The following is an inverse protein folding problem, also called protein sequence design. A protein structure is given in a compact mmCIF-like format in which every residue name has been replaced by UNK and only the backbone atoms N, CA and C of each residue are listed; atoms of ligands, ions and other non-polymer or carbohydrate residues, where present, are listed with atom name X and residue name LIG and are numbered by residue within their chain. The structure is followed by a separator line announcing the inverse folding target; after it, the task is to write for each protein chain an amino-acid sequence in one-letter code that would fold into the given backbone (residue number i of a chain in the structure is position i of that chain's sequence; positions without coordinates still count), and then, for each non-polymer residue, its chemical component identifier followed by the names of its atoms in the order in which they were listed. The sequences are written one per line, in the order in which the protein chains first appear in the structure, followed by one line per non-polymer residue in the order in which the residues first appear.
data_IF_069132638067
#
_entry.id   IF_069132638067
#
_cell.length_a   1.000
_cell.length_b   1.000
_cell.length_c   1.000
_cell.angle_alpha   90.00
_cell.angle_beta   90.00
_cell.angle_gamma   90.00
#
_symmetry.space_group_name_H-M   'P 1'
#
loop_
_entity.id
_entity.type
_entity.pdbx_description
1 polymer ?
#
# COMPACT_ATOMS: atom_id res chain seq x y z
N UNK A 1 -17.29 12.06 8.47
CA UNK A 1 -16.83 11.04 7.46
C UNK A 1 -15.52 11.40 6.54
N UNK A 2 -15.04 10.02 6.94
CA UNK A 2 -13.60 10.77 6.42
C UNK A 2 -13.55 10.70 5.24
N UNK A 3 -13.01 11.97 4.56
CA UNK A 3 -12.94 11.72 2.76
C UNK A 3 -11.51 11.62 2.61
N UNK A 4 -11.44 10.19 1.66
CA UNK A 4 -10.31 9.78 1.01
C UNK A 4 -9.72 10.44 -0.47
N UNK A 5 -8.45 10.29 -0.21
CA UNK A 5 -7.80 10.87 -1.29
C UNK A 5 -8.00 10.11 -2.56
N UNK A 6 -7.36 10.44 -3.53
CA UNK A 6 -7.21 9.24 -5.15
C UNK A 6 -7.01 7.65 -4.92
N UNK A 7 -5.71 7.99 -3.81
CA UNK A 7 -4.92 7.10 -3.73
C UNK A 7 -5.91 5.82 -2.70
N UNK A 8 -6.12 6.26 -1.67
CA UNK A 8 -7.09 5.45 -0.94
C UNK A 8 -8.39 4.97 -1.43
N UNK A 9 -8.96 6.10 -2.06
CA UNK A 9 -10.04 5.64 -2.84
C UNK A 9 -9.89 4.57 -3.59
N UNK A 10 -8.79 4.09 -4.53
CA UNK A 10 -8.46 3.47 -5.80
C UNK A 10 -8.32 1.65 -4.57
N UNK A 11 -7.45 2.20 -3.90
CA UNK A 11 -7.18 1.01 -2.91
C UNK A 11 -8.72 0.48 -2.19
N UNK A 12 -9.49 0.98 -1.54
CA UNK A 12 -10.81 0.70 -1.45
C UNK A 12 -11.40 0.16 -2.50
N UNK A 13 -11.76 0.79 -3.55
CA UNK A 13 -12.72 0.16 -4.36
C UNK A 13 -12.11 -1.07 -5.51
N UNK A 14 -10.04 -1.24 -4.85
CA UNK A 14 -9.58 -2.66 -5.71
C UNK A 14 -9.49 -3.88 -4.95
N UNK A 15 -9.85 -3.38 -3.59
CA UNK A 15 -9.93 -4.54 -2.32
C UNK A 15 -11.00 -4.89 -2.23
N UNK A 16 -11.67 -4.05 -2.61
CA UNK A 16 -13.19 -4.24 -2.48
C UNK A 16 -13.56 -5.57 -3.96
N UNK A 17 -13.14 -5.19 -4.84
CA UNK A 17 -13.19 -5.50 -6.36
C UNK A 17 -12.63 -7.18 -6.16
N UNK A 18 -11.39 -7.42 -5.32
CA UNK A 18 -10.67 -8.31 -5.04
C UNK A 18 -11.77 -9.45 -4.13
N UNK A 19 -12.65 -9.06 -3.62
CA UNK A 19 -13.14 -9.45 -2.00
C UNK A 19 -12.42 -9.59 -0.74
N UNK A 20 -11.92 -8.49 -0.75
CA UNK A 20 -10.31 -8.45 0.35
C UNK A 20 -11.03 -7.38 1.08
N UNK A 21 -11.60 -7.92 2.70
CA UNK A 21 -12.29 -7.51 3.76
C UNK A 21 -11.25 -7.52 4.92
N UNK A 22 -10.53 -8.45 4.71
CA UNK A 22 -9.87 -8.60 6.27
C UNK A 22 -8.06 -8.03 6.23
N UNK A 23 -7.23 -7.46 6.90
CA UNK A 23 -5.98 -7.89 7.33
C UNK A 23 -5.36 -8.68 6.61
N UNK A 24 -5.68 -9.81 7.11
CA UNK A 24 -5.13 -11.36 7.05
C UNK A 24 -5.04 -11.60 5.37
N UNK A 25 -5.92 -10.90 4.66
CA UNK A 25 -6.19 -11.36 2.87
C UNK A 25 -5.39 -10.51 2.31
N UNK A 26 -4.25 -9.81 2.89
CA UNK A 26 -3.24 -8.61 2.46
C UNK A 26 -2.39 -9.31 2.27
N UNK A 27 -2.20 -9.88 1.06
CA UNK A 27 -0.46 -10.68 0.32
C UNK A 27 -0.74 -11.02 -0.86
N UNK A 28 0.64 -11.01 -1.05
CA UNK A 28 1.39 -10.94 -2.35
C UNK A 28 0.57 -11.87 -3.08
N UNK A 29 0.60 -13.48 -2.52
CA UNK A 29 -0.18 -14.74 -3.24
C UNK A 29 -1.98 -14.34 -3.65
N UNK A 30 -2.71 -13.99 -2.34
CA UNK A 30 -3.89 -13.80 -2.77
C UNK A 30 -4.17 -12.63 -3.60
N UNK A 31 -3.51 -11.68 -3.77
CA UNK A 31 -3.84 -10.43 -4.77
C UNK A 31 -2.87 -10.29 -6.11
N UNK A 32 -1.74 -11.21 -6.33
CA UNK A 32 -1.39 -11.21 -7.89
C UNK A 32 -2.24 -12.43 -8.76
N UNK A 33 -2.54 -13.52 -7.56
CA UNK A 33 -3.61 -14.85 -7.99
C UNK A 33 -4.93 -13.49 -8.74
N UNK A 34 -5.29 -13.08 -8.31
CA UNK A 34 -6.73 -12.67 -8.45
C UNK A 34 -6.02 -11.71 -9.75
N UNK A 35 -5.25 -10.85 -9.36
CA UNK A 35 -4.87 -9.94 -10.64
C UNK A 35 -4.67 -10.56 -11.92
N UNK A 36 -4.21 -11.92 -11.65
CA UNK A 36 -3.53 -12.09 -12.99
C UNK A 36 -2.19 -12.17 -13.42
N UNK A 37 -1.36 -11.84 -12.25
CA UNK A 37 0.17 -11.55 -12.09
C UNK A 37 0.74 -12.18 -11.73
N UNK A 38 2.01 -13.02 -12.58
CA UNK A 38 2.84 -14.21 -12.08
C UNK A 38 3.98 -13.30 -11.19
N UNK A 39 4.07 -13.91 -9.61
CA UNK A 39 5.37 -13.11 -8.98
C UNK A 39 6.47 -14.02 -8.97
N UNK A 40 7.70 -13.51 -9.12
CA UNK A 40 9.31 -14.56 -9.07
C UNK A 40 9.76 -13.40 -8.76
N UNK A 41 10.74 -14.09 -7.64
CA UNK A 41 11.29 -13.48 -6.95
C UNK A 41 13.47 -13.52 -7.25
N UNK A 42 14.14 -12.46 -7.12
CA UNK A 42 15.44 -12.49 -8.19
C UNK A 42 16.23 -11.84 -6.95
N UNK A 43 17.74 -11.80 -7.71
CA UNK A 43 18.35 -10.59 -7.24
C UNK A 43 18.85 -9.51 -7.86
N UNK A 44 18.17 -8.48 -8.58
CA UNK A 44 18.10 -7.57 -9.34
C UNK A 44 16.49 -6.60 -9.11
N UNK A 45 16.82 -5.54 -8.85
CA UNK A 45 15.76 -4.42 -8.87
C UNK A 45 14.33 -4.89 -8.91
N UNK A 46 13.56 -4.77 -8.30
CA UNK A 46 12.30 -5.21 -8.84
C UNK A 46 11.50 -4.29 -10.06
N UNK A 47 10.78 -5.09 -10.80
CA UNK A 47 10.02 -4.63 -12.06
C UNK A 47 8.77 -5.35 -12.40
N UNK A 48 8.56 -4.80 -13.61
CA UNK A 48 6.95 -5.36 -14.10
C UNK A 48 7.16 -5.42 -15.21
N UNK A 49 7.09 -6.80 -16.09
CA UNK A 49 7.21 -7.07 -17.56
C UNK A 49 5.91 -7.83 -17.87
N UNK A 50 5.51 -7.13 -19.06
CA UNK A 50 4.93 -7.94 -19.94
C UNK A 50 4.86 -8.82 -21.36
N UNK A 51 4.69 -9.81 -21.37
CA UNK A 51 5.17 -10.78 -22.59
C UNK A 51 3.67 -11.68 -22.72
N UNK A 52 3.65 -11.06 -24.49
CA UNK A 52 2.09 -11.98 -25.09
C UNK A 52 0.89 -11.72 -24.39
N UNK A 53 0.75 -10.68 -22.99
CA UNK A 53 -0.55 -10.07 -22.82
C UNK A 53 -0.81 -10.82 -21.28
N UNK A 54 0.80 -11.59 -20.78
CA UNK A 54 0.53 -11.90 -19.07
C UNK A 54 1.60 -11.20 -18.82
N UNK A 55 1.32 -10.41 -17.48
CA UNK A 55 2.39 -9.40 -16.77
C UNK A 55 2.81 -11.02 -15.60
N UNK A 56 4.42 -10.46 -15.99
CA UNK A 56 5.22 -11.11 -14.54
C UNK A 56 5.73 -9.78 -13.87
N UNK A 57 6.20 -9.96 -12.73
CA UNK A 57 6.47 -9.29 -11.18
C UNK A 57 7.51 -9.74 -10.88
N UNK A 58 8.76 -9.55 -11.29
CA UNK A 58 9.79 -9.62 -10.62
C UNK A 58 10.64 -9.09 -9.47
N UNK A 59 10.35 -9.48 -8.53
CA UNK A 59 10.54 -8.62 -7.26
C UNK A 59 11.69 -8.82 -6.24
N UNK A 60 12.95 -8.11 -6.37
CA UNK A 60 14.19 -8.07 -5.51
C UNK A 60 13.72 -9.13 -4.09
N UNK A 61 15.06 -9.84 -3.72
CA UNK A 61 14.68 -10.94 -2.70
C UNK A 61 15.17 -9.93 -1.29
N UNK A 62 14.36 -10.07 -0.52
CA UNK A 62 13.91 -9.44 0.43
C UNK A 62 14.48 -9.94 2.01
N UNK A 63 14.72 -9.29 2.57
CA UNK A 63 15.56 -10.28 4.15
C UNK A 63 13.80 -10.93 4.79
N UNK A 64 12.75 -10.00 4.54
CA UNK A 64 11.69 -10.24 5.66
C UNK A 64 10.82 -10.30 4.55
N UNK A 65 9.24 -11.11 4.63
CA UNK A 65 8.39 -11.07 4.19
C UNK A 65 7.46 -9.69 4.44
N UNK A 66 7.72 -9.08 5.35
CA UNK A 66 6.75 -7.82 5.52
C UNK A 66 7.69 -6.65 3.97
N UNK A 67 9.44 -6.23 4.24
CA UNK A 67 9.56 -5.90 2.93
C UNK A 67 9.11 -6.21 2.09
N UNK A 68 9.17 -7.38 1.69
CA UNK A 68 8.75 -8.69 0.58
C UNK A 68 7.25 -8.00 -0.30
N UNK A 69 6.41 -7.07 0.97
CA UNK A 69 4.71 -6.98 0.42
C UNK A 69 4.95 -5.75 0.66
N UNK A 70 5.52 -5.00 1.31
CA UNK A 70 5.55 -3.52 1.03
C UNK A 70 6.40 -3.03 -0.41
N UNK A 71 7.52 -3.83 -0.86
CA UNK A 71 7.74 -3.70 -2.44
C UNK A 71 6.75 -4.25 -3.29
N UNK A 72 6.20 -5.21 -3.36
CA UNK A 72 4.77 -5.75 -3.84
C UNK A 72 3.95 -4.59 -4.51
N UNK A 73 3.29 -3.94 -2.82
CA UNK A 73 2.60 -2.89 -2.74
C UNK A 73 2.89 -1.49 -3.58
N UNK A 74 4.16 -1.79 -3.59
CA UNK A 74 5.14 -0.42 -4.43
C UNK A 74 4.88 -0.34 -6.04
N UNK A 75 5.24 -1.60 -6.57
CA UNK A 75 5.28 -2.26 -7.73
C UNK A 75 4.00 -2.64 -8.41
N UNK A 76 2.18 -2.50 -7.55
CA UNK A 76 1.11 -2.42 -7.78
C UNK A 76 1.01 -1.01 -8.27
N UNK A 77 1.55 -0.27 -7.41
CA UNK A 77 1.13 1.18 -8.31
C UNK A 77 1.80 1.12 -9.70
N UNK A 78 2.94 0.73 -9.77
CA UNK A 78 3.40 1.09 -11.47
C UNK A 78 2.72 0.54 -12.42
N UNK A 79 2.30 -1.06 -11.96
CA UNK A 79 1.13 -1.58 -12.83
C UNK A 79 -0.21 -1.36 -12.80
N UNK A 80 -0.78 -0.49 -11.91
CA UNK A 80 -1.77 0.49 -11.97
C UNK A 80 -1.73 1.52 -12.86
N UNK A 81 -0.99 2.49 -12.57
CA UNK A 81 -1.11 3.83 -13.01
C UNK A 81 -0.03 4.25 -13.65
N UNK A 82 1.22 4.02 -13.67
CA UNK A 82 2.14 4.40 -14.47
C UNK A 82 1.89 3.49 -16.22
N UNK A 83 2.95 4.13 -17.16
CA UNK A 83 3.04 3.60 -18.25
C UNK A 83 4.35 3.90 -18.96
N UNK A 84 4.98 3.73 -19.70
CA UNK A 84 6.36 3.47 -20.05
C UNK A 84 7.80 3.15 -19.20
N UNK A 85 8.43 2.77 -19.82
CA UNK A 85 9.89 2.29 -19.01
C UNK A 85 10.28 3.33 -18.56
N UNK A 86 11.11 3.29 -17.01
CA UNK A 86 11.05 4.38 -16.66
C UNK A 86 12.62 5.05 -16.91
N UNK A 87 13.17 4.23 -17.45
CA UNK A 87 14.85 4.03 -18.53
C UNK A 87 14.59 5.61 -19.27
N UNK A 88 13.64 5.67 -19.90
CA UNK A 88 13.26 6.50 -20.96
C UNK A 88 12.48 7.73 -21.03
N UNK A 89 12.11 8.40 -19.35
CA UNK A 89 11.10 9.13 -18.60
C UNK A 89 11.97 10.33 -17.89
N UNK A 90 12.11 11.28 -18.18
CA UNK A 90 12.88 12.57 -18.14
C UNK A 90 12.22 12.50 -16.06
N UNK A 91 13.59 12.78 -15.35
CA UNK A 91 14.32 12.53 -14.17
C UNK A 91 12.44 13.08 -13.18
N UNK A 92 12.64 14.45 -13.15
CA UNK A 92 11.35 14.61 -12.67
C UNK A 92 9.75 14.05 -12.55
N UNK A 93 9.44 13.48 -13.46
CA UNK A 93 8.55 12.30 -13.62
C UNK A 93 8.87 11.22 -12.99
N UNK A 94 9.97 10.33 -13.21
CA UNK A 94 10.35 9.33 -12.46
C UNK A 94 10.02 9.83 -10.99
N UNK A 95 10.76 10.66 -10.67
CA UNK A 95 10.19 11.04 -9.13
C UNK A 95 9.24 11.14 -8.76
N UNK A 96 8.69 11.89 -10.02
CA UNK A 96 6.64 11.44 -9.48
C UNK A 96 5.97 10.39 -9.14
N UNK A 97 6.63 9.20 -10.49
CA UNK A 97 6.44 8.03 -10.14
C UNK A 97 6.61 7.11 -8.38
N UNK A 98 7.64 7.74 -8.21
CA UNK A 98 8.59 6.71 -7.12
C UNK A 98 7.61 7.51 -5.78
N UNK A 99 7.17 8.99 -5.96
CA UNK A 99 6.47 9.35 -4.92
C UNK A 99 5.24 8.53 -4.92
N UNK A 100 4.48 8.70 -5.86
CA UNK A 100 3.10 8.38 -5.86
C UNK A 100 3.29 6.80 -5.40
N UNK A 101 3.99 5.81 -5.80
CA UNK A 101 4.09 4.47 -5.76
C UNK A 101 4.46 4.07 -4.26
N UNK A 102 5.07 5.11 -3.38
CA UNK A 102 5.51 5.14 -2.00
C UNK A 102 4.21 5.56 -1.23
N UNK A 103 3.34 6.52 -1.71
CA UNK A 103 2.33 6.67 -0.97
C UNK A 103 0.87 5.60 -1.28
N UNK A 104 1.05 5.19 -2.75
CA UNK A 104 0.02 3.98 -2.71
C UNK A 104 0.51 2.95 -1.67
N UNK A 105 1.85 2.43 -1.60
CA UNK A 105 2.16 1.01 -1.04
C UNK A 105 1.42 1.79 0.87
N UNK A 106 1.72 2.77 1.25
CA UNK A 106 1.20 2.84 2.68
C UNK A 106 -0.27 2.27 2.64
N UNK A 107 -1.11 2.97 1.51
CA UNK A 107 -2.58 2.77 1.48
C UNK A 107 -3.01 1.83 0.99
N UNK A 108 -2.18 0.40 0.18
CA UNK A 108 -2.76 -0.71 -0.37
C UNK A 108 -2.11 -1.41 1.39
N UNK A 109 -1.31 -1.82 1.57
CA UNK A 109 -0.47 -2.23 2.54
C UNK A 109 -1.30 -2.21 3.93
N UNK A 110 -1.96 -0.48 4.40
CA UNK A 110 -2.48 -0.20 5.77
C UNK A 110 -3.84 0.56 5.28
N UNK A 111 -4.58 -0.51 4.57
CA UNK A 111 -5.88 0.53 4.06
C UNK A 111 -6.24 1.28 5.10
N UNK A 112 -6.73 2.38 4.63
CA UNK A 112 -7.53 3.29 5.87
C UNK A 112 -8.44 2.93 6.35
N UNK A 113 -9.68 1.77 5.48
CA UNK A 113 -10.70 1.38 5.60
C UNK A 113 -11.17 0.79 7.13
N UNK A 114 -9.63 -0.16 6.73
CA UNK A 114 -9.54 -1.51 7.80
C UNK A 114 -8.77 -0.61 8.99
N UNK A 115 -7.72 0.25 8.67
CA UNK A 115 -7.36 1.02 9.83
C UNK A 115 -8.13 1.74 10.80
N UNK A 116 -9.42 2.44 10.25
CA UNK A 116 -10.55 2.52 10.92
C UNK A 116 -11.14 2.07 11.95
N UNK A 117 -10.74 0.53 11.32
CA UNK A 117 -11.77 -0.47 12.38
C UNK A 117 -10.94 -1.11 13.61
N UNK A 118 -9.58 -0.55 13.60
CA UNK A 118 -8.81 -1.08 14.87
C UNK A 118 -9.03 -0.20 16.07
N UNK A 119 -9.11 -0.32 17.26
CA UNK A 119 -9.29 0.52 18.35
C UNK A 119 -8.17 0.57 19.03
N UNK A 120 -7.60 1.81 19.51
CA UNK A 120 -6.68 1.81 20.25
C UNK A 120 -5.22 1.34 19.06
N UNK A 121 -5.16 1.98 17.64
CA UNK A 121 -4.44 1.95 16.95
C UNK A 121 -3.07 2.33 17.04
N UNK A 122 -1.65 1.78 17.30
CA UNK A 122 -0.55 2.24 17.27
C UNK A 122 0.34 1.66 16.59
N UNK A 123 1.74 2.25 16.10
CA UNK A 123 2.64 1.30 15.31
C UNK A 123 2.51 -0.07 15.13
N UNK A 124 3.00 -0.89 16.77
CA UNK A 124 3.30 -1.86 16.83
C UNK A 124 1.42 -2.54 17.01
N UNK A 125 0.55 -2.47 17.03
CA UNK A 125 -0.66 -2.80 16.46
C UNK A 125 -0.81 -3.13 14.80
N UNK A 126 -0.45 -1.66 14.62
CA UNK A 126 -0.34 -1.77 12.67
C UNK A 126 0.40 -2.64 12.06
N UNK A 127 1.97 -2.49 12.52
CA UNK A 127 3.11 -3.31 11.71
C UNK A 127 2.73 -5.15 12.46
N UNK A 128 1.39 -5.55 13.30
CA UNK A 128 1.34 -6.98 13.30
C UNK A 128 0.29 -7.22 12.73
N UNK A 129 -0.61 -6.57 12.53
CA UNK A 129 -2.13 -6.37 11.60
C UNK A 129 -1.56 -7.07 10.63
N UNK A 130 -0.85 -5.73 9.87
CA UNK A 130 -1.22 -5.83 8.51
C UNK A 130 0.37 -6.27 8.26
N UNK A 131 1.08 -7.11 8.79
CA UNK A 131 2.34 -7.62 8.14
C UNK A 131 3.38 -6.69 8.00
N UNK A 132 3.79 -6.15 8.52
CA UNK A 132 4.21 -4.53 7.46
C UNK A 132 5.65 -4.24 8.88
N UNK A 133 6.35 -3.76 8.35
CA UNK A 133 7.63 -3.51 9.16
C UNK A 133 7.40 -2.15 10.58
N UNK A 134 7.96 -2.46 11.50
CA UNK A 134 7.21 -1.17 12.14
C UNK A 134 7.31 0.11 11.40
N UNK A 135 8.79 0.60 11.50
CA UNK A 135 8.68 2.18 10.87
C UNK A 135 8.12 2.26 9.97
N UNK A 136 7.59 1.29 8.59
CA UNK A 136 6.62 1.67 7.74
C UNK A 136 5.18 1.71 8.72
N UNK A 137 4.86 1.10 9.88
CA UNK A 137 3.34 1.43 10.43
C UNK A 137 3.76 2.63 11.16
N UNK A 138 4.68 3.05 11.75
CA UNK A 138 5.02 3.85 12.55
C UNK A 138 4.69 5.46 11.23
N UNK A 139 5.49 5.41 10.64
CA UNK A 139 5.08 6.47 8.88
C UNK A 139 3.50 6.17 8.45
N UNK A 140 3.26 5.53 8.52
CA UNK A 140 1.61 5.19 7.66
C UNK A 140 0.46 5.70 9.17
N UNK A 141 0.72 5.40 10.50
CA UNK A 141 -0.06 6.05 11.65
C UNK A 141 0.34 7.56 11.64
N UNK A 142 1.33 7.91 10.95
CA UNK A 142 1.48 9.71 11.56
C UNK A 142 0.50 9.65 10.33
N UNK A 143 0.51 9.24 8.74
CA UNK A 143 -0.48 10.08 7.81
C UNK A 143 -2.22 9.93 8.11
N UNK A 144 -2.11 8.65 9.29
CA UNK A 144 -3.28 8.49 9.64
C UNK A 144 -3.67 9.89 10.33
N UNK A 145 -2.82 9.89 11.72
CA UNK A 145 -3.22 10.64 12.69
C UNK A 145 -3.32 12.18 11.87
N UNK A 146 -2.39 12.51 11.23
CA UNK A 146 -2.15 13.81 10.42
C UNK A 146 -4.04 14.04 9.81
N UNK A 147 -4.30 12.99 9.14
CA UNK A 147 -5.60 13.22 8.49
C UNK A 147 -6.97 13.28 9.12
N UNK A 148 -6.78 12.71 10.41
CA UNK A 148 -7.78 12.61 11.85
C UNK A 148 -7.57 14.28 12.07
N UNK A 149 -6.46 14.84 12.23
CA UNK A 149 -6.40 16.24 12.54
C UNK A 149 -7.09 16.98 11.75
N UNK A 150 -6.42 17.16 10.73
CA UNK A 150 -6.91 17.95 9.39
C UNK A 150 -8.18 18.17 9.37
N UNK A 151 -9.21 16.47 9.23
CA UNK A 151 -10.34 16.43 9.12
C UNK A 151 -11.54 16.58 10.06
N UNK A 152 -10.73 17.41 11.56
CA UNK A 152 -11.72 17.80 12.43
C UNK A 152 -12.01 16.51 13.32
N UNK A 153 -11.47 15.06 13.56
CA UNK A 153 -11.94 13.68 13.67
C UNK A 153 -11.55 13.90 14.91
N UNK A 154 -10.23 14.35 15.16
CA UNK A 154 -9.56 14.17 16.48
C UNK A 154 -9.85 14.77 17.61
N UNK A 155 -10.47 15.86 17.65
CA UNK A 155 -10.55 16.42 19.07
C UNK A 155 -12.42 15.91 19.68
N UNK A 156 -13.18 15.09 18.79
CA UNK A 156 -14.33 14.72 19.67
C UNK A 156 -14.33 13.66 20.63
N UNK A 157 -12.76 12.79 20.23
CA UNK A 157 -12.16 12.08 21.10
C UNK A 157 -11.90 12.03 22.80
N UNK A 158 -11.78 13.64 22.85
CA UNK A 158 -11.28 14.23 23.83
C UNK A 158 -12.55 14.69 24.76
N UNK A 159 -13.97 15.32 24.45
CA UNK A 159 -14.79 15.82 24.66
C UNK A 159 -15.74 15.63 25.66
N UNK A 160 -15.47 14.26 25.90
CA UNK A 160 -16.26 13.31 26.46
C UNK A 160 -15.57 13.36 28.15
N UNK A 161 -14.88 14.15 28.77
CA UNK A 161 -14.20 13.85 30.06
C UNK A 161 -14.13 15.18 30.59
N UNK A 162 -15.49 15.55 31.02
CA UNK A 162 -15.52 17.04 31.68
C UNK A 162 -16.55 16.79 32.25
#
# INVERSE_FOLDING_TARGET
MLTYTRAEEFVYKLLKYLDIQSPRQLNIENISKQLGIKVQYWNYSSELDCYKGRYVMSLELKETMQEQWQEFAHELCHFFWHEGRQEFIPILFLQLQEWQANNFSYHLSVPTFMLQQIDNASPIVIANTFNVEYEFACHRFEMYRNKLYFQGVYHEHYTIGS
#
